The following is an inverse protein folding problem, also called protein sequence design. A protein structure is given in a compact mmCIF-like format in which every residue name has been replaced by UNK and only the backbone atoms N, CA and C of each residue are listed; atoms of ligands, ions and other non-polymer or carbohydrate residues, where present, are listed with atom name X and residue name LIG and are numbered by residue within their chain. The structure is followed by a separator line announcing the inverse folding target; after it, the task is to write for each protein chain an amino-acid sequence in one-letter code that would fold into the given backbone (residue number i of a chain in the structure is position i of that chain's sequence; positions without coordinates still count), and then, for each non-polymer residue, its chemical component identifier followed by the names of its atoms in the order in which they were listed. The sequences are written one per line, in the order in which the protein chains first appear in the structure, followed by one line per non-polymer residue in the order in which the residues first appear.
data_IF_610920551412
#
_entry.id   IF_610920551412
#
_cell.length_a   1.000
_cell.length_b   1.000
_cell.length_c   1.000
_cell.angle_alpha   90.00
_cell.angle_beta   90.00
_cell.angle_gamma   90.00
#
_symmetry.space_group_name_H-M   'P 1'
#
loop_
_entity.id
_entity.type
_entity.pdbx_description
1 polymer ?
#
# COMPACT_ATOMS: atom_id res chain seq x y z
N UNK A 1 -1.10 -14.94 16.29
CA UNK A 1 0.04 -13.46 15.41
C UNK A 1 -0.97 -12.77 14.74
N UNK A 2 -0.61 -11.31 15.02
CA UNK A 2 -1.12 -10.35 14.73
C UNK A 2 -0.01 -9.72 13.56
N UNK A 3 -0.37 -8.98 12.61
CA UNK A 3 0.67 -7.87 11.71
C UNK A 3 -0.08 -7.59 10.59
N UNK A 4 0.45 -6.80 9.81
CA UNK A 4 -0.37 -5.98 8.70
C UNK A 4 0.42 -5.49 7.45
N UNK A 5 0.37 -5.40 6.58
CA UNK A 5 1.02 -5.05 5.09
C UNK A 5 0.21 -4.51 4.11
N UNK A 6 0.62 -3.23 3.50
CA UNK A 6 -0.50 -2.74 2.60
C UNK A 6 0.61 -3.50 1.51
N UNK A 7 0.11 -3.98 0.35
CA UNK A 7 0.22 -4.85 -0.69
C UNK A 7 -0.77 -3.65 -1.86
N UNK A 8 0.34 -3.11 -2.94
CA UNK A 8 0.19 -2.97 -3.81
C UNK A 8 -0.36 -3.25 -5.00
N UNK A 9 -2.14 -2.88 -4.94
CA UNK A 9 -2.98 -4.06 -5.88
C UNK A 9 -3.07 -2.90 -7.29
N UNK A 10 -2.39 -1.50 -7.69
CA UNK A 10 -2.79 -1.24 -9.19
C UNK A 10 -2.42 -1.92 -10.08
N UNK A 11 -1.81 -3.04 -10.30
CA UNK A 11 -1.31 -3.90 -11.48
C UNK A 11 -0.34 -2.58 -12.33
N UNK A 12 -0.30 -3.86 -14.05
CA UNK A 12 0.64 -2.93 -14.56
C UNK A 12 0.78 -1.49 -14.82
N UNK A 13 -0.43 -1.02 -14.78
CA UNK A 13 -0.52 0.57 -14.90
C UNK A 13 0.26 1.25 -13.89
N UNK A 14 0.86 0.39 -12.54
CA UNK A 14 1.17 1.40 -11.58
C UNK A 14 2.72 1.06 -10.78
N UNK A 15 3.02 0.39 -12.22
CA UNK A 15 4.08 -0.16 -11.78
C UNK A 15 5.52 1.36 -12.07
N UNK A 16 6.50 1.45 -11.13
CA UNK A 16 7.74 1.98 -11.44
C UNK A 16 8.36 1.49 -11.89
N UNK A 17 9.36 2.24 -12.62
CA UNK A 17 10.80 2.08 -12.93
C UNK A 17 11.60 0.82 -11.95
N UNK A 18 11.54 -0.41 -12.85
CA UNK A 18 12.19 -1.70 -11.67
C UNK A 18 13.35 -1.65 -11.41
N UNK A 19 14.14 -1.11 -11.88
CA UNK A 19 15.57 -0.65 -11.43
C UNK A 19 16.25 0.04 -11.17
N UNK A 20 17.13 0.52 -10.37
CA UNK A 20 17.80 2.13 -9.78
C UNK A 20 19.45 1.03 -9.55
N UNK A 21 20.17 2.61 -9.84
CA UNK A 21 21.84 2.32 -9.53
C UNK A 21 21.64 1.47 -8.36
N UNK A 22 22.43 -0.03 -8.51
CA UNK A 22 22.71 -0.74 -6.92
C UNK A 22 21.82 -1.55 -6.85
N UNK A 23 20.27 -1.85 -7.84
CA UNK A 23 19.00 -2.00 -6.98
C UNK A 23 18.22 -2.39 -7.68
N UNK A 24 17.24 -3.40 -7.83
CA UNK A 24 16.17 -3.85 -8.60
C UNK A 24 14.72 -4.13 -7.35
N UNK A 25 13.90 -3.63 -8.06
CA UNK A 25 12.42 -4.25 -7.45
C UNK A 25 11.78 -5.16 -8.26
N UNK A 26 11.40 -6.40 -6.95
CA UNK A 26 10.73 -7.35 -6.81
C UNK A 26 9.69 -7.83 -6.77
N UNK A 27 8.66 -8.55 -7.17
CA UNK A 27 7.12 -8.88 -6.57
C UNK A 27 6.76 -8.21 -6.13
N UNK A 28 5.56 -8.34 -5.15
CA UNK A 28 4.67 -7.40 -4.48
C UNK A 28 5.13 -5.46 -4.11
N UNK A 29 6.20 -6.09 -3.40
CA UNK A 29 6.98 -4.12 -3.66
C UNK A 29 7.34 -3.46 -4.98
N UNK A 30 7.17 -4.39 -5.98
CA UNK A 30 7.43 -3.53 -7.49
C UNK A 30 5.53 -3.19 -7.70
N UNK A 31 4.79 -4.04 -7.30
CA UNK A 31 3.54 -4.49 -7.55
C UNK A 31 3.32 -5.05 -8.81
N UNK A 32 4.09 -5.88 -8.71
CA UNK A 32 3.30 -7.51 -9.85
C UNK A 32 2.50 -8.36 -9.42
N UNK A 33 1.55 -7.92 -8.54
CA UNK A 33 0.51 -8.56 -7.84
C UNK A 33 -0.12 -8.71 -8.81
N UNK A 34 -0.86 -9.98 -9.45
CA UNK A 34 -1.92 -10.32 -9.94
C UNK A 34 -3.80 -9.73 -9.58
N UNK A 35 -4.03 -8.76 -9.51
CA UNK A 35 -5.29 -8.20 -8.53
C UNK A 35 -6.85 -9.19 -9.04
N UNK A 36 -6.65 -9.47 -10.50
CA UNK A 36 -7.80 -10.26 -10.89
C UNK A 36 -8.36 -11.66 -10.20
N UNK A 37 -6.81 -12.11 -9.66
CA UNK A 37 -6.89 -13.49 -9.23
C UNK A 37 -6.49 -13.12 -7.72
N UNK A 38 -5.59 -12.26 -6.96
CA UNK A 38 -5.57 -11.83 -5.15
C UNK A 38 -4.21 -12.85 -5.23
N UNK A 39 -3.29 -13.01 -6.57
CA UNK A 39 -2.25 -13.87 -6.64
C UNK A 39 -0.49 -13.00 -6.93
N UNK A 40 0.31 -12.97 -6.06
CA UNK A 40 0.96 -12.44 -6.28
C UNK A 40 2.50 -13.45 -6.26
N UNK A 41 2.38 -14.67 -5.43
CA UNK A 41 2.99 -15.65 -5.66
C UNK A 41 4.37 -15.65 -6.39
N UNK A 42 3.71 -16.20 -7.85
CA UNK A 42 4.18 -17.00 -9.08
C UNK A 42 4.48 -15.50 -9.54
N UNK A 43 4.18 -14.19 -9.57
CA UNK A 43 4.89 -12.87 -9.85
C UNK A 43 6.30 -12.63 -9.58
N UNK A 44 6.08 -13.06 -7.95
CA UNK A 44 7.39 -12.65 -6.98
C UNK A 44 8.58 -13.35 -7.55
N UNK A 45 8.12 -14.96 -7.87
CA UNK A 45 8.71 -15.65 -7.94
C UNK A 45 9.12 -15.53 -9.69
N UNK A 46 8.42 -15.03 -10.59
CA UNK A 46 9.15 -14.84 -11.86
C UNK A 46 10.09 -13.80 -11.65
N UNK A 47 9.67 -12.28 -11.34
CA UNK A 47 10.42 -11.61 -11.21
C UNK A 47 12.28 -11.62 -9.99
N UNK A 48 11.96 -12.32 -9.28
CA UNK A 48 12.57 -13.24 -8.83
C UNK A 48 14.09 -13.78 -9.56
N UNK A 49 13.49 -14.78 -10.13
CA UNK A 49 14.33 -15.11 -11.24
C UNK A 49 15.07 -14.64 -12.26
N UNK A 50 14.12 -13.65 -12.81
CA UNK A 50 14.41 -12.56 -13.97
C UNK A 50 15.88 -11.43 -13.38
N UNK A 51 15.59 -11.09 -11.92
CA UNK A 51 16.33 -10.43 -11.58
C UNK A 51 17.40 -11.02 -10.94
N UNK A 52 17.50 -12.05 -10.71
CA UNK A 52 18.75 -12.86 -10.53
C UNK A 52 19.51 -13.21 -11.81
N UNK A 53 18.81 -13.80 -12.99
CA UNK A 53 19.75 -13.61 -13.79
C UNK A 53 20.54 -12.94 -14.41
N UNK A 54 19.53 -11.32 -14.59
CA UNK A 54 20.11 -10.30 -15.08
C UNK A 54 20.95 -9.93 -13.92
N UNK A 55 20.72 -9.90 -12.43
CA UNK A 55 22.42 -9.47 -11.95
C UNK A 55 23.64 -9.92 -11.72
N UNK A 56 23.38 -11.77 -12.07
CA UNK A 56 24.50 -12.10 -12.38
C UNK A 56 25.55 -12.07 -13.45
N UNK A 57 24.65 -11.67 -14.64
CA UNK A 57 25.29 -11.44 -15.87
C UNK A 57 26.06 -10.68 -15.85
N UNK A 58 25.15 -9.49 -15.09
CA UNK A 58 26.27 -8.00 -15.01
C UNK A 58 27.40 -7.99 -14.10
N UNK A 59 27.56 -8.61 -13.00
CA UNK A 59 28.31 -9.17 -11.88
C UNK A 59 29.45 -10.18 -12.97
N UNK A 60 29.40 -11.24 -13.72
CA UNK A 60 30.21 -11.89 -14.25
C UNK A 60 30.41 -10.64 -15.37
N UNK A 61 30.08 -9.75 -16.11
CA UNK A 61 30.48 -9.08 -16.54
C UNK A 61 31.36 -7.28 -16.20
N UNK A 62 31.67 -8.12 -14.76
CA UNK A 62 32.33 -6.44 -14.00
C UNK A 62 31.70 -5.70 -13.70
N UNK A 63 30.26 -5.52 -13.73
CA UNK A 63 29.41 -3.97 -13.53
C UNK A 63 29.06 -4.58 -12.17
N UNK A 64 29.34 -3.74 -11.17
CA UNK A 64 29.05 -3.64 -9.98
C UNK A 64 28.14 -2.12 -9.37
N UNK A 65 27.52 -2.06 -8.96
CA UNK A 65 26.69 -1.38 -8.63
C UNK A 65 25.87 0.07 -9.42
N UNK A 66 25.67 -1.07 -10.46
CA UNK A 66 24.96 -0.39 -11.82
C UNK A 66 23.81 -0.19 -12.00
N UNK A 67 22.91 0.89 -13.04
CA UNK A 67 21.46 0.08 -12.95
C UNK A 67 21.37 -1.26 -13.80
N UNK A 68 20.49 -2.04 -13.97
CA UNK A 68 20.01 -3.02 -14.93
C UNK A 68 18.92 -3.06 -15.71
N UNK A 69 18.87 -2.47 -16.64
CA UNK A 69 17.59 -1.89 -17.58
C UNK A 69 17.53 -3.33 -18.35
N UNK A 70 18.35 -3.94 -18.71
CA UNK A 70 18.07 -5.90 -19.22
C UNK A 70 16.90 -6.33 -18.27
N UNK A 71 17.10 -5.90 -16.72
CA UNK A 71 16.21 -6.67 -16.17
C UNK A 71 14.80 -6.27 -16.73
N UNK A 72 14.44 -4.81 -16.69
CA UNK A 72 13.01 -4.68 -16.62
C UNK A 72 12.47 -4.74 -18.28
N UNK A 73 13.37 -4.86 -19.44
CA UNK A 73 14.13 -6.01 -20.79
C UNK A 73 12.97 -7.09 -20.55
N UNK A 74 13.88 -8.25 -19.71
CA UNK A 74 13.44 -9.19 -19.29
C UNK A 74 12.12 -9.57 -18.91
N UNK A 75 11.70 -8.61 -18.23
CA UNK A 75 10.31 -8.34 -17.22
C UNK A 75 9.06 -8.23 -18.81
N UNK A 76 9.48 -7.42 -19.32
CA UNK A 76 8.67 -6.60 -20.12
C UNK A 76 8.47 -7.71 -21.56
N UNK A 77 9.57 -8.68 -21.53
CA UNK A 77 9.10 -9.42 -22.98
C UNK A 77 8.65 -11.64 -21.51
N UNK A 78 8.59 -11.24 -20.96
CA UNK A 78 7.99 -12.40 -20.20
C UNK A 78 6.60 -12.83 -20.23
N UNK A 79 5.98 -13.56 -20.04
CA UNK A 79 4.67 -14.27 -19.69
C UNK A 79 3.70 -13.41 -18.54
N UNK A 80 4.74 -12.91 -17.53
CA UNK A 80 4.01 -12.06 -16.47
C UNK A 80 3.98 -10.77 -16.82
N UNK A 81 4.14 -10.44 -17.69
CA UNK A 81 3.65 -9.11 -18.14
C UNK A 81 2.35 -9.01 -18.75
N UNK A 82 2.24 -9.79 -19.80
CA UNK A 82 1.11 -10.34 -20.53
C UNK A 82 0.22 -10.50 -19.73
N UNK A 83 0.24 -11.13 -18.48
CA UNK A 83 -0.49 -12.05 -17.49
C UNK A 83 -1.47 -10.10 -17.11
N UNK A 84 0.12 -9.66 -16.56
CA UNK A 84 -0.28 -8.45 -15.58
C UNK A 84 -1.16 -7.64 -16.41
N UNK A 85 -0.92 -7.40 -18.31
CA UNK A 85 -1.81 -6.58 -19.16
C UNK A 85 -3.08 -6.54 -19.28
N UNK A 86 -3.27 -8.23 -19.49
CA UNK A 86 -4.53 -8.96 -19.32
C UNK A 86 -5.70 -8.37 -18.47
N UNK A 87 -5.31 -8.21 -17.22
CA UNK A 87 -5.77 -8.09 -15.84
C UNK A 87 -5.72 -6.13 -15.64
N UNK A 88 -5.17 -5.60 -16.51
CA UNK A 88 -5.13 -3.87 -16.10
C UNK A 88 -6.26 -3.12 -15.72
N UNK A 89 -7.27 -3.26 -16.40
CA UNK A 89 -8.34 -2.85 -15.68
C UNK A 89 -9.09 -3.45 -14.56
N UNK A 90 -9.00 -4.40 -14.22
CA UNK A 90 -9.87 -5.01 -13.20
C UNK A 90 -9.86 -4.14 -11.72
N UNK A 91 -8.92 -3.87 -11.15
CA UNK A 91 -9.20 -2.97 -10.07
C UNK A 91 -10.26 -1.26 -10.40
N UNK A 92 -9.60 -1.00 -11.96
CA UNK A 92 -10.23 0.40 -11.75
C UNK A 92 -11.88 0.14 -12.12
N UNK A 93 -12.34 -0.84 -12.74
CA UNK A 93 -14.31 -1.27 -12.63
C UNK A 93 -14.48 -0.92 -11.35
N UNK A 94 -14.42 -1.56 -10.00
CA UNK A 94 -14.37 -1.31 -8.91
C UNK A 94 -14.57 0.21 -8.46
N UNK A 95 -14.24 1.23 -8.98
CA UNK A 95 -14.24 2.51 -8.90
C UNK A 95 -15.82 3.08 -8.82
N UNK A 96 -16.11 2.30 -9.96
CA UNK A 96 -18.00 2.38 -10.75
C UNK A 96 -18.72 1.42 -9.66
N UNK A 97 -18.48 1.14 -8.67
CA UNK A 97 -19.56 0.22 -8.00
C UNK A 97 -19.16 -1.76 -8.35
N UNK A 98 -19.42 -2.28 -7.04
CA UNK A 98 -19.22 -3.61 -7.34
C UNK A 98 -20.09 -4.10 -8.13
N UNK A 99 -21.56 -3.89 -8.54
CA UNK A 99 -22.22 -4.76 -9.39
C UNK A 99 -21.70 -4.40 -10.92
N UNK A 100 -21.29 -3.17 -11.07
CA UNK A 100 -21.05 -2.72 -12.91
C UNK A 100 -18.94 -3.06 -12.84
N UNK A 101 -18.59 -3.63 -11.54
CA UNK A 101 -17.11 -4.06 -11.64
C UNK A 101 -17.10 -5.80 -12.09
N UNK A 102 -18.40 -6.35 -11.24
CA UNK A 102 -18.52 -7.86 -11.60
C UNK A 102 -18.77 -7.95 -12.97
N UNK A 103 -19.71 -7.42 -13.69
CA UNK A 103 -20.49 -7.56 -14.68
C UNK A 103 -19.20 -7.28 -16.13
N UNK A 104 -18.31 -6.07 -15.46
CA UNK A 104 -17.57 -5.44 -16.65
C UNK A 104 -16.32 -6.71 -16.62
N UNK A 105 -15.83 -6.46 -15.73
CA UNK A 105 -14.45 -7.69 -14.95
C UNK A 105 -14.94 -9.33 -15.59
N UNK A 106 -15.93 -9.47 -15.75
CA UNK A 106 -16.51 -10.74 -16.10
C UNK A 106 -16.75 -11.03 -17.53
N UNK A 107 -17.21 -9.56 -18.50
CA UNK A 107 -16.86 -9.62 -19.84
C UNK A 107 -15.61 -9.44 -20.47
N UNK A 108 -14.52 -8.76 -19.63
CA UNK A 108 -13.20 -8.45 -19.94
C UNK A 108 -12.40 -9.88 -19.50
N UNK A 109 -12.61 -10.54 -18.70
CA UNK A 109 -11.66 -11.53 -18.28
C UNK A 109 -12.20 -13.58 -18.80
N UNK A 110 -13.72 -13.36 -19.08
CA UNK A 110 -14.21 -14.53 -19.54
C UNK A 110 -14.21 -14.46 -21.20
N UNK A 111 -15.34 -13.20 -21.76
CA UNK A 111 -15.51 -13.21 -23.01
C UNK A 111 -14.21 -12.78 -23.90
N UNK A 112 -13.49 -11.41 -23.53
CA UNK A 112 -12.67 -10.97 -24.06
C UNK A 112 -11.41 -11.79 -24.01
N UNK A 113 -11.23 -12.26 -22.74
CA UNK A 113 -9.59 -13.12 -22.76
C UNK A 113 -8.89 -12.04 -22.10
N UNK A 114 -9.06 -10.65 -21.62
CA UNK A 114 -8.32 -9.42 -21.23
C UNK A 114 -7.81 -8.65 -22.83
N UNK A 115 -8.49 -9.40 -23.78
CA UNK A 115 -7.71 -8.22 -24.90
C UNK A 115 -8.71 -7.29 -25.15
N UNK A 116 -8.73 -6.41 -24.20
CA UNK A 116 -10.03 -5.01 -24.97
C UNK A 116 -9.01 -3.95 -25.37
N UNK A 117 -9.64 -3.45 -26.60
CA UNK A 117 -9.32 -2.06 -27.24
C UNK A 117 -8.50 -1.07 -26.12
N UNK A 118 -9.55 -1.05 -24.60
CA UNK A 118 -9.46 0.13 -24.21
C UNK A 118 -8.74 -0.51 -22.83
N UNK A 119 -8.11 1.01 -22.62
CA UNK A 119 -7.59 0.79 -21.07
C UNK A 119 -8.23 1.96 -20.36
N UNK A 120 -8.51 1.99 -18.44
CA UNK A 120 -8.95 2.97 -17.98
C UNK A 120 -7.56 2.95 -16.81
N UNK A 121 -7.32 4.34 -17.07
CA UNK A 121 -6.13 4.62 -16.08
C UNK A 121 -6.52 5.35 -15.00
N UNK A 122 -5.91 5.07 -14.09
CA UNK A 122 -6.13 5.91 -12.55
C UNK A 122 -5.89 7.40 -12.51
N UNK A 123 -6.96 8.20 -11.76
CA UNK A 123 -6.68 9.30 -12.04
C UNK A 123 -6.31 9.98 -10.72
N UNK A 124 -6.54 9.91 -9.82
CA UNK A 124 -5.93 9.89 -8.20
C UNK A 124 -5.15 8.90 -7.41
N UNK A 125 -4.12 9.64 -6.88
CA UNK A 125 -3.74 8.56 -5.49
C UNK A 125 -4.40 7.81 -4.51
N UNK A 126 -3.79 7.76 -3.72
CA UNK A 126 -4.66 6.85 -2.41
C UNK A 126 -4.69 7.22 -1.84
N UNK A 127 -4.00 8.53 -1.32
CA UNK A 127 -4.42 9.59 -0.16
C UNK A 127 -4.87 10.45 -0.78
N UNK A 128 -5.23 10.96 -2.18
CA UNK A 128 -6.26 11.87 -2.47
C UNK A 128 -8.00 11.35 -2.50
N UNK A 129 -8.07 9.99 -2.06
CA UNK A 129 -9.43 9.90 -2.27
C UNK A 129 -9.97 9.85 -0.68
N UNK A 130 -9.31 10.21 0.50
CA UNK A 130 -10.40 10.62 1.44
C UNK A 130 -11.17 11.85 1.11
N UNK A 131 -12.20 11.67 1.58
CA UNK A 131 -13.32 12.39 1.46
C UNK A 131 -13.34 13.32 3.02
N UNK A 132 -13.67 14.23 2.89
CA UNK A 132 -13.82 15.53 4.07
C UNK A 132 -14.92 14.64 4.95
N UNK A 133 -14.60 14.45 6.86
CA UNK A 133 -15.28 14.13 7.51
C UNK A 133 -17.07 13.98 7.82
N UNK A 134 -17.04 15.23 7.48
CA UNK A 134 -18.34 16.25 7.05
C UNK A 134 -19.34 15.49 6.21
N UNK A 135 -18.58 14.98 4.82
CA UNK A 135 -19.39 13.98 3.66
C UNK A 135 -19.75 12.78 4.27
N UNK A 136 -19.25 12.10 5.41
CA UNK A 136 -19.04 10.37 5.79
C UNK A 136 -19.86 11.13 6.90
N UNK A 137 -20.64 9.29 6.81
CA UNK A 137 -21.45 9.01 7.99
C UNK A 137 -20.75 7.95 8.63
N UNK A 138 -20.28 8.05 9.99
CA UNK A 138 -19.47 7.03 10.91
C UNK A 138 -20.08 5.81 11.01
N UNK A 139 -19.43 4.90 11.05
CA UNK A 139 -19.62 3.40 10.97
C UNK A 139 -19.62 2.89 12.04
N UNK A 140 -20.42 2.33 12.95
CA UNK A 140 -20.36 1.39 14.16
C UNK A 140 -20.41 0.20 13.62
N UNK A 141 -18.96 -0.07 14.21
CA UNK A 141 -18.29 -1.58 14.23
C UNK A 141 -18.96 -2.14 15.24
N UNK A 142 -19.06 -3.80 15.32
CA UNK A 142 -18.81 -4.52 16.58
C UNK A 142 -17.98 -4.60 17.68
N UNK A 143 -18.63 -4.75 19.16
CA UNK A 143 -16.97 -4.97 20.04
C UNK A 143 -16.57 -5.96 20.22
N UNK A 144 -15.41 -5.93 19.94
CA UNK A 144 -14.88 -7.55 20.39
C UNK A 144 -15.52 -8.27 21.25
N UNK A 145 -15.39 -9.89 20.89
CA UNK A 145 -16.23 -10.20 21.76
C UNK A 145 -15.17 -11.32 22.88
N UNK A 146 -13.99 -11.00 22.81
CA UNK A 146 -12.55 -11.44 23.34
C UNK A 146 -12.55 -12.78 23.37
N UNK A 147 -13.33 -13.41 22.55
CA UNK A 147 -13.04 -14.72 22.23
C UNK A 147 -12.80 -15.30 21.15
N UNK A 148 -13.58 -14.79 20.04
CA UNK A 148 -13.16 -15.21 18.67
C UNK A 148 -12.30 -13.58 17.64
N UNK A 149 -12.97 -12.09 18.65
CA UNK A 149 -12.27 -11.23 18.02
C UNK A 149 -11.43 -10.26 19.18
N UNK A 150 -10.57 -9.68 19.19
CA UNK A 150 -9.88 -9.20 20.07
C UNK A 150 -9.98 -7.44 19.70
N UNK A 151 -9.63 -6.29 20.72
CA UNK A 151 -9.56 -5.35 20.45
C UNK A 151 -7.91 -4.92 19.62
N UNK A 152 -7.65 -3.93 18.69
CA UNK A 152 -6.70 -3.59 18.39
C UNK A 152 -5.00 -3.51 19.32
N UNK A 153 -5.25 -2.76 20.58
CA UNK A 153 -4.15 -2.86 21.14
C UNK A 153 -3.82 -4.05 21.76
N UNK A 154 -4.95 -4.80 22.36
CA UNK A 154 -4.83 -6.59 22.91
C UNK A 154 -4.10 -7.06 21.91
N UNK A 155 -4.06 -7.23 20.55
CA UNK A 155 -4.10 -7.96 19.44
C UNK A 155 -2.27 -7.26 18.95
N UNK A 156 -1.85 -6.13 18.88
CA UNK A 156 -0.38 -5.70 18.74
C UNK A 156 0.06 -6.14 19.66
N UNK A 157 -0.50 -6.17 21.14
CA UNK A 157 0.42 -6.91 22.37
C UNK A 157 0.80 -7.85 22.17
N UNK A 158 -0.37 -8.97 21.96
CA UNK A 158 -0.25 -10.00 22.07
C UNK A 158 1.02 -10.85 20.20
N UNK A 159 1.27 -9.62 19.36
CA UNK A 159 2.13 -10.18 18.63
C UNK A 159 3.53 -9.92 18.92
N UNK A 160 3.79 -9.39 20.16
CA UNK A 160 5.44 -9.29 20.15
C UNK A 160 5.92 -8.44 19.64
N UNK A 161 5.01 -7.42 18.87
CA UNK A 161 6.19 -6.09 18.30
C UNK A 161 6.58 -5.29 19.12
N UNK A 162 8.08 -5.05 18.82
CA UNK A 162 8.87 -5.04 19.42
C UNK A 162 10.28 -3.88 18.77
N UNK A 163 10.50 -2.50 18.73
CA UNK A 163 11.70 -2.02 18.11
C UNK A 163 12.64 -2.01 19.38
N UNK A 164 14.09 -1.50 19.33
CA UNK A 164 15.16 -0.76 19.58
C UNK A 164 14.69 0.20 20.62
N UNK A 165 15.01 0.54 21.99
CA UNK A 165 14.70 1.17 22.48
C UNK A 165 15.15 2.88 22.30
N UNK A 166 16.74 2.46 22.26
CA UNK A 166 17.56 3.64 21.20
C UNK A 166 17.83 3.99 20.00
N UNK A 167 16.85 3.48 19.08
CA UNK A 167 17.02 3.63 17.75
C UNK A 167 16.11 4.82 17.63
N UNK A 168 16.29 6.28 16.64
CA UNK A 168 15.63 7.06 16.75
C UNK A 168 14.03 6.42 15.87
N UNK A 169 13.11 7.51 16.54
CA UNK A 169 11.85 7.07 15.72
C UNK A 169 11.72 7.42 14.22
N UNK A 170 11.04 6.00 13.51
CA UNK A 170 11.43 6.25 12.08
C UNK A 170 10.04 6.68 11.58
N UNK A 171 9.12 7.27 12.50
CA UNK A 171 7.93 7.79 11.73
C UNK A 171 7.93 9.58 12.14
N UNK A 172 8.22 9.94 11.17
CA UNK A 172 8.30 11.42 11.20
C UNK A 172 7.30 12.42 10.54
N UNK A 173 7.04 13.63 11.07
CA UNK A 173 6.22 14.90 10.44
C UNK A 173 7.08 15.66 9.76
N UNK A 174 6.81 15.76 8.35
CA UNK A 174 7.15 16.77 8.00
C UNK A 174 6.68 18.65 8.44
N UNK A 175 5.69 18.96 8.55
CA UNK A 175 5.38 19.52 9.98
C UNK A 175 4.74 19.00 10.85
N UNK A 176 4.93 19.70 12.29
CA UNK A 176 4.09 19.16 13.22
C UNK A 176 3.02 19.62 13.48
N UNK A 177 2.53 20.26 12.70
CA UNK A 177 1.08 21.07 12.98
C UNK A 177 -0.04 20.69 12.33
N UNK A 178 0.34 19.91 11.32
CA UNK A 178 -0.57 19.38 10.09
C UNK A 178 -1.31 18.65 10.66
N UNK A 179 -1.12 17.12 11.00
CA UNK A 179 -2.17 16.49 12.11
C UNK A 179 -3.20 17.59 12.61
N UNK A 180 -3.36 17.96 13.56
CA UNK A 180 -4.00 18.92 14.28
C UNK A 180 -5.04 20.11 13.37
N UNK A 181 -3.83 20.85 12.62
CA UNK A 181 -5.12 22.22 12.19
C UNK A 181 -5.13 21.86 10.68
N UNK A 182 -4.99 20.95 10.39
CA UNK A 182 -5.91 19.95 8.78
C UNK A 182 -6.17 18.83 8.75
N UNK A 183 -5.39 17.46 9.31
CA UNK A 183 -6.00 16.30 9.32
C UNK A 183 -7.23 15.96 10.34
N UNK A 184 -6.88 16.14 11.79
CA UNK A 184 -8.02 16.39 12.24
C UNK A 184 -9.23 17.18 12.54
N UNK A 185 -9.46 18.52 11.84
CA UNK A 185 -10.63 19.73 11.52
C UNK A 185 -11.03 18.92 10.40
N UNK A 186 -10.13 18.82 9.35
CA UNK A 186 -11.15 18.27 7.84
C UNK A 186 -11.25 16.76 7.75
N UNK A 187 -10.41 15.96 8.60
CA UNK A 187 -10.50 14.55 8.49
C UNK A 187 -11.17 13.89 9.18
N UNK A 188 -11.14 14.33 10.30
CA UNK A 188 -11.32 14.34 12.01
C UNK A 188 -10.22 13.43 12.28
N UNK A 189 -9.27 13.01 12.36
CA UNK A 189 -7.76 12.58 12.34
C UNK A 189 -7.87 11.13 11.74
N UNK A 190 -7.36 11.21 10.45
CA UNK A 190 -7.54 9.86 10.04
C UNK A 190 -6.49 9.10 10.36
N UNK A 191 -5.26 9.41 10.81
CA UNK A 191 -4.16 9.05 11.34
C UNK A 191 -4.41 7.75 12.07
N UNK A 192 -5.44 7.77 13.44
CA UNK A 192 -6.04 6.92 14.61
C UNK A 192 -6.81 5.86 13.78
N UNK A 193 -7.22 6.29 12.91
CA UNK A 193 -8.20 5.29 12.32
C UNK A 193 -7.70 4.37 10.96
N UNK A 194 -6.76 4.54 10.15
CA UNK A 194 -6.12 3.94 9.20
C UNK A 194 -4.96 3.67 9.23
N UNK A 195 -4.54 3.63 10.86
CA UNK A 195 -3.34 2.62 11.71
C UNK A 195 -3.93 1.75 12.16
N UNK A 196 -3.47 0.59 11.52
CA UNK A 196 -3.93 -0.77 12.10
C UNK A 196 -3.51 -1.15 13.69
N UNK A 197 -2.42 -0.66 14.10
CA UNK A 197 -2.04 -0.66 15.61
C UNK A 197 -1.73 0.07 16.23
N UNK A 198 -2.54 0.91 16.27
CA UNK A 198 -2.57 2.47 17.40
C UNK A 198 -1.79 3.30 17.48
N UNK A 199 -0.53 3.27 16.68
CA UNK A 199 0.70 4.09 16.45
C UNK A 199 0.22 5.49 16.81
N UNK A 200 -1.18 6.00 16.07
CA UNK A 200 -1.65 7.58 15.90
C UNK A 200 -2.44 7.63 17.13
N UNK A 201 -2.67 7.87 17.93
CA UNK A 201 -3.76 8.78 18.80
C UNK A 201 -3.57 10.15 18.79
N UNK A 202 -5.57 10.69 18.71
CA UNK A 202 -5.72 12.12 19.42
C UNK A 202 -5.76 12.27 20.64
N UNK A 203 -4.91 13.40 21.66
CA UNK A 203 -5.31 13.18 22.70
C UNK A 203 -5.45 14.44 23.53
N UNK A 204 -6.26 14.69 24.37
CA UNK A 204 -6.82 16.51 24.61
C UNK A 204 -5.35 17.14 25.37
N UNK A 205 -5.06 18.12 24.81
CA UNK A 205 -4.05 19.23 25.02
C UNK A 205 -5.27 20.56 25.25
N UNK A 206 -4.70 21.36 26.39
CA UNK A 206 -5.37 22.53 26.32
C UNK A 206 -4.65 23.79 25.95
N UNK A 207 -3.42 23.19 25.81
CA UNK A 207 -2.22 24.56 25.31
C UNK A 207 -2.38 23.93 22.99
N UNK A 208 -3.40 23.17 22.78
CA UNK A 208 -3.00 23.15 21.66
C UNK A 208 -4.20 23.54 20.57
N UNK A 209 -4.03 24.32 19.41
CA UNK A 209 -4.84 25.34 18.43
C UNK A 209 -6.43 24.85 18.81
N UNK A 210 -6.63 23.00 18.42
CA UNK A 210 -8.18 22.61 18.31
C UNK A 210 -8.27 21.87 19.51
N UNK A 211 -7.83 22.07 20.95
CA UNK A 211 -7.62 21.02 22.42
C UNK A 211 -7.10 19.94 21.92
N UNK A 212 -6.86 19.74 20.71
CA UNK A 212 -6.22 17.96 20.96
C UNK A 212 -4.22 17.90 19.91
N UNK A 213 -3.97 17.17 20.37
CA UNK A 213 -2.46 17.26 20.01
C UNK A 213 -2.37 15.40 19.10
N UNK A 214 -1.73 15.77 18.52
CA UNK A 214 -0.84 14.06 18.06
C UNK A 214 0.18 13.23 18.71
N UNK A 215 -0.46 12.05 19.22
CA UNK A 215 1.28 11.40 19.65
C UNK A 215 0.98 10.10 18.94
N UNK A 216 2.18 9.94 18.79
CA UNK A 216 2.97 8.72 17.40
C UNK A 216 3.80 7.57 18.79
N UNK A 217 2.63 6.82 18.94
CA UNK A 217 3.45 5.62 20.37
C UNK A 217 4.02 4.33 18.97
N UNK A 218 5.58 5.16 18.82
CA UNK A 218 6.32 4.52 17.63
C UNK A 218 6.45 2.80 17.86
N UNK A 219 6.53 2.26 18.97
CA UNK A 219 6.79 0.84 19.38
C UNK A 219 5.85 0.29 18.81
N UNK A 220 4.55 0.41 18.98
CA UNK A 220 3.42 0.23 18.14
C UNK A 220 3.14 -0.68 16.70
N UNK A 221 4.44 0.09 16.12
CA UNK A 221 4.78 0.29 14.40
C UNK A 221 4.84 -1.13 13.74
N UNK A 222 3.68 -1.89 13.34
CA UNK A 222 4.35 -3.07 12.56
C UNK A 222 4.75 -2.89 11.36
N UNK A 223 5.21 -1.40 10.72
CA UNK A 223 5.84 -1.32 9.25
C UNK A 223 5.20 -1.58 7.91
N UNK A 224 3.69 -1.73 8.45
CA UNK A 224 2.76 -2.03 7.06
C UNK A 224 2.80 -0.82 6.31
N UNK A 225 3.36 0.14 6.31
CA UNK A 225 3.38 1.44 4.93
C UNK A 225 1.73 1.92 4.89
N UNK A 226 0.76 1.58 5.32
CA UNK A 226 -0.42 2.12 5.27
C UNK A 226 -0.64 3.54 5.46
N UNK A 227 0.22 4.16 7.12
CA UNK A 227 0.37 5.75 6.94
C UNK A 227 1.03 6.24 5.60
N UNK A 228 1.71 5.99 4.96
CA UNK A 228 2.89 6.60 4.62
C UNK A 228 1.90 6.85 2.79
N UNK A 229 0.94 5.63 2.44
CA UNK A 229 0.12 5.45 1.38
C UNK A 229 -1.30 6.34 1.92
N UNK A 230 -2.11 6.53 3.27
CA UNK A 230 -2.95 7.09 3.07
C UNK A 230 -3.18 8.62 3.80
N UNK A 231 -2.41 8.88 4.28
CA UNK A 231 -2.13 10.87 5.07
C UNK A 231 -2.67 11.34 4.05
N UNK A 232 -3.82 11.68 3.71
CA UNK A 232 -4.15 12.92 2.98
C UNK A 232 -3.35 14.20 2.90
N UNK A 233 -2.30 14.32 3.49
CA UNK A 233 -1.43 15.39 3.58
C UNK A 233 -0.04 15.46 2.77
N UNK A 234 0.24 13.54 2.71
CA UNK A 234 1.59 13.18 2.95
C UNK A 234 2.71 13.64 3.45
N UNK A 235 1.83 13.91 5.12
CA UNK A 235 3.12 14.40 6.02
C UNK A 235 3.36 14.09 6.65
N UNK A 236 3.41 12.50 6.61
CA UNK A 236 4.13 11.06 7.69
C UNK A 236 4.68 10.86 6.47
#
# INVERSE_FOLDING_TARGET
SYGARAITAGGILSLPQLYFKGGVLVGCEAGTLNASRIKGSHAAIKTGMLAAESIAAALSAGRERDELPEYEEAFNNSWLKAELWKARNFKQWFKKGRNIATIMTGIEQKLLGGKMPWTIHRTKADHECLLPAAQCTPIEYPKPDNVLTFDRLSSVFLSNTNHEENQPVHLTLKDANVPVNINWVKYAGPEARYCPAGVYEFIEDANAAHGERLQINAQNCLHCKTCDIKDPTQNI
#
